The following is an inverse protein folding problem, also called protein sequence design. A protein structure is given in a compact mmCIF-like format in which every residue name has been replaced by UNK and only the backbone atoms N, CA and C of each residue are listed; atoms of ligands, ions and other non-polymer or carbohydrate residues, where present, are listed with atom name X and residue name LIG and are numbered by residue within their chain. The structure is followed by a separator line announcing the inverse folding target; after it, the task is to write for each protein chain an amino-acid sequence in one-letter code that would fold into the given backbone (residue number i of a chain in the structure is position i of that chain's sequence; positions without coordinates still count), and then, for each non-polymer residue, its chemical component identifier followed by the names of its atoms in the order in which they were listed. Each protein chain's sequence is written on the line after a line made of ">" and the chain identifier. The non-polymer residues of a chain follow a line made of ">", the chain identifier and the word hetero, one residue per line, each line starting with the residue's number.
data_IF_399856027939
#
_entry.id   IF_399856027939
#
_cell.length_a   1.000
_cell.length_b   1.000
_cell.length_c   1.000
_cell.angle_alpha   90.00
_cell.angle_beta   90.00
_cell.angle_gamma   90.00
#
_symmetry.space_group_name_H-M   'P 1'
#
loop_
_entity.id
_entity.type
_entity.pdbx_description
1 polymer ?
#
# COMPACT_ATOMS: atom_id res chain seq x y z
N UNK A 1 -4.27 1.00 19.18
CA UNK A 1 -3.89 0.77 17.46
C UNK A 1 -2.40 1.78 17.50
N UNK A 2 -1.76 1.37 16.31
CA UNK A 2 -0.44 1.68 16.25
C UNK A 2 -0.38 2.97 14.91
N UNK A 3 0.05 4.17 15.89
CA UNK A 3 -0.15 5.06 14.74
C UNK A 3 1.38 5.92 15.14
N UNK A 4 1.70 5.95 14.07
CA UNK A 4 3.61 6.90 13.99
C UNK A 4 2.96 8.26 13.42
N UNK A 5 3.66 9.54 13.44
CA UNK A 5 3.75 10.75 13.37
C UNK A 5 4.66 11.14 12.10
N UNK A 6 4.30 11.48 10.87
CA UNK A 6 5.12 12.73 9.99
C UNK A 6 4.58 14.26 10.11
N UNK A 7 5.72 14.71 10.84
CA UNK A 7 5.10 16.26 11.58
C UNK A 7 3.16 15.64 11.84
N UNK A 8 2.21 16.36 11.51
CA UNK A 8 1.24 16.40 11.91
C UNK A 8 0.19 14.97 10.88
N UNK A 9 1.19 14.32 10.37
CA UNK A 9 0.18 13.33 9.70
C UNK A 9 0.75 12.10 10.34
N UNK A 10 -0.94 11.75 10.57
CA UNK A 10 -0.69 10.45 11.32
C UNK A 10 -0.93 9.02 10.43
N UNK A 11 -0.03 8.24 10.64
CA UNK A 11 0.35 6.95 9.82
C UNK A 11 -0.50 5.79 10.61
N UNK A 12 -1.21 5.29 10.53
CA UNK A 12 -2.05 4.00 10.74
C UNK A 12 -0.90 2.79 10.58
N UNK A 13 -0.49 1.95 11.01
CA UNK A 13 0.32 0.61 10.80
C UNK A 13 0.09 -0.76 12.10
N UNK A 14 0.05 -1.95 11.75
CA UNK A 14 0.03 -3.25 12.05
C UNK A 14 1.32 -3.96 11.69
N UNK A 15 2.01 -4.53 12.89
CA UNK A 15 2.61 -5.05 13.30
C UNK A 15 2.40 -6.40 13.06
N UNK A 16 3.45 -7.61 12.87
CA UNK A 16 3.25 -9.04 12.96
C UNK A 16 4.76 -9.33 13.48
N UNK A 17 4.63 -10.67 14.06
CA UNK A 17 5.76 -11.26 14.51
C UNK A 17 6.45 -10.77 15.54
N UNK A 18 8.04 -11.59 15.75
CA UNK A 18 8.45 -10.87 16.77
C UNK A 18 9.43 -9.57 16.94
N UNK A 19 9.24 -8.93 17.07
CA UNK A 19 10.18 -7.43 17.52
C UNK A 19 11.54 -7.55 16.80
N UNK A 20 12.09 -8.00 17.63
CA UNK A 20 13.84 -8.45 17.65
C UNK A 20 14.14 -9.14 16.05
N UNK A 21 13.40 -9.85 15.45
CA UNK A 21 13.46 -10.18 14.07
C UNK A 21 13.51 -9.13 13.18
N UNK A 22 14.31 -9.14 11.60
CA UNK A 22 14.56 -8.45 10.44
C UNK A 22 13.42 -7.88 10.08
N UNK A 23 13.04 -6.67 10.18
CA UNK A 23 11.49 -5.96 9.30
C UNK A 23 11.63 -6.16 8.21
N UNK A 24 10.46 -6.64 7.86
CA UNK A 24 9.77 -6.46 5.92
C UNK A 24 8.38 -5.14 6.07
N UNK A 25 9.25 -4.23 5.97
CA UNK A 25 8.03 -2.67 5.62
C UNK A 25 7.01 -3.36 3.97
N UNK A 26 5.58 -3.34 4.52
CA UNK A 26 4.80 -3.68 2.70
C UNK A 26 4.79 -2.09 2.81
N UNK A 27 4.50 -1.79 1.38
CA UNK A 27 4.01 -0.57 1.17
C UNK A 27 2.88 -0.99 -0.45
N UNK A 28 1.78 -0.34 -0.32
CA UNK A 28 0.51 -0.87 -0.83
C UNK A 28 0.73 0.53 -2.10
N UNK A 29 -0.44 0.18 -2.67
CA UNK A 29 -0.54 1.16 -4.18
C UNK A 29 -1.37 1.86 -3.98
N UNK A 30 -1.90 2.46 -4.91
CA UNK A 30 -2.87 3.67 -4.77
C UNK A 30 -4.16 3.00 -4.25
N UNK A 31 -4.89 4.00 -3.20
CA UNK A 31 -6.14 3.72 -2.44
C UNK A 31 -6.41 2.42 -1.98
N UNK A 32 -5.02 1.55 -1.37
CA UNK A 32 -5.34 0.39 -1.24
C UNK A 32 -4.76 0.15 0.09
N UNK A 33 -5.35 -0.30 1.01
CA UNK A 33 -5.44 -0.32 2.76
C UNK A 33 -4.41 -1.33 2.88
N UNK A 34 -3.95 -1.04 4.15
CA UNK A 34 -2.77 -2.08 4.72
C UNK A 34 -3.27 -3.75 4.93
N UNK A 35 -4.38 -3.62 4.91
CA UNK A 35 -5.12 -5.13 4.96
C UNK A 35 -5.10 -5.67 3.26
N UNK A 36 -5.02 -5.11 2.41
CA UNK A 36 -4.54 -5.48 1.25
C UNK A 36 -3.77 -6.78 1.36
N UNK A 37 -2.72 -6.58 2.05
CA UNK A 37 -1.50 -7.84 2.38
C UNK A 37 -2.56 -8.43 3.90
N UNK A 38 -2.96 -9.60 3.08
CA UNK A 38 -3.89 -10.49 4.15
C UNK A 38 -3.19 -11.15 5.28
N UNK A 39 -3.52 -11.27 6.58
CA UNK A 39 -3.08 -10.90 8.12
C UNK A 39 -2.38 -13.03 8.00
N UNK A 40 -2.78 -13.60 7.21
CA UNK A 40 -2.47 -14.93 6.54
C UNK A 40 -1.00 -14.94 5.87
N UNK A 41 -1.26 -14.06 5.10
CA UNK A 41 -0.08 -13.86 4.32
C UNK A 41 0.96 -13.45 4.34
N UNK A 42 1.41 -12.37 5.47
CA UNK A 42 1.85 -11.55 6.64
C UNK A 42 2.70 -12.60 7.51
N UNK A 43 1.84 -13.72 7.80
CA UNK A 43 2.01 -14.44 8.80
C UNK A 43 3.16 -15.11 8.36
N UNK A 44 2.76 -15.95 7.00
CA UNK A 44 4.01 -16.83 6.11
C UNK A 44 5.38 -16.01 6.14
N UNK A 45 5.42 -14.89 5.98
CA UNK A 45 6.98 -14.15 6.33
C UNK A 45 7.64 -14.32 7.69
N UNK A 46 6.29 -13.85 8.62
CA UNK A 46 6.39 -14.26 10.19
C UNK A 46 7.53 -16.02 10.14
N UNK A 47 6.94 -16.59 9.71
CA UNK A 47 7.11 -18.35 9.95
C UNK A 47 8.53 -18.29 9.76
N UNK A 48 8.95 -17.61 8.35
CA UNK A 48 10.53 -17.38 7.45
C UNK A 48 11.09 -16.41 8.45
N UNK A 49 10.95 -15.96 9.94
CA UNK A 49 11.77 -15.12 10.70
C UNK A 49 11.82 -14.00 10.12
N UNK A 50 11.27 -13.04 9.81
CA UNK A 50 10.63 -11.57 9.81
C UNK A 50 9.62 -11.17 10.69
N UNK A 51 10.04 -10.07 11.20
CA UNK A 51 9.14 -8.82 11.84
C UNK A 51 8.47 -8.24 10.65
N UNK A 52 7.14 -8.48 10.29
CA UNK A 52 6.15 -7.90 9.00
C UNK A 52 5.24 -6.68 9.41
N UNK A 53 5.59 -5.60 9.06
CA UNK A 53 4.69 -4.28 9.62
C UNK A 53 4.24 -3.89 7.53
N UNK A 54 2.60 -3.84 8.09
CA UNK A 54 2.31 -3.16 7.05
C UNK A 54 1.33 -1.96 7.49
N UNK A 55 1.23 -0.96 6.53
CA UNK A 55 0.20 0.76 6.59
C UNK A 55 -0.33 1.11 6.09
N UNK A 56 -1.37 1.65 6.20
CA UNK A 56 -2.47 2.52 5.18
C UNK A 56 -1.58 3.86 5.12
N UNK A 57 -1.14 4.38 3.53
CA UNK A 57 -0.45 5.27 3.13
C UNK A 57 -1.33 6.43 3.94
N UNK A 58 -0.94 7.74 3.54
CA UNK A 58 -1.64 8.83 3.74
C UNK A 58 -2.79 8.85 2.58
N UNK A 59 -3.48 9.68 3.36
CA UNK A 59 -5.28 9.41 2.69
C UNK A 59 -6.39 8.23 2.61
N UNK A 60 -5.57 6.88 2.83
CA UNK A 60 -5.31 5.98 2.51
C UNK A 60 -6.23 5.02 4.41
N UNK A 61 -7.16 4.61 4.38
CA UNK A 61 -7.91 3.62 5.29
C UNK A 61 -7.64 4.85 6.56
N UNK A 62 -7.19 3.97 7.45
CA UNK A 62 -7.27 4.67 8.95
C UNK A 62 -5.87 5.80 9.12
N UNK A 63 -5.07 5.83 8.17
CA UNK A 63 -4.12 7.46 8.15
C UNK A 63 -4.98 8.54 7.77
N UNK A 64 -3.72 9.61 8.00
CA UNK A 64 -4.40 10.88 8.44
C UNK A 64 -5.16 10.99 6.54
N UNK A 65 -6.10 12.35 6.40
CA UNK A 65 -7.28 12.85 5.42
C UNK A 65 -6.70 14.16 5.44
N UNK A 66 -5.72 14.28 3.91
CA UNK A 66 -5.21 15.62 3.77
C UNK A 66 -5.97 16.18 2.86
N UNK A 67 -6.79 16.78 2.67
CA UNK A 67 -7.89 17.46 1.96
C UNK A 67 -7.47 18.29 1.00
N UNK A 68 -7.59 18.27 0.14
CA UNK A 68 -6.95 20.01 -0.84
C UNK A 68 -5.53 19.85 -0.51
N UNK A 69 -4.32 19.16 0.07
CA UNK A 69 -3.06 19.33 0.40
C UNK A 69 -2.58 18.08 -0.56
N UNK A 70 -1.43 18.48 -1.25
CA UNK A 70 -0.46 18.47 -2.71
C UNK A 70 0.30 17.54 -1.41
N UNK A 71 0.42 16.22 -2.16
CA UNK A 71 2.06 15.87 -1.43
C UNK A 71 2.34 14.66 -2.55
N UNK A 72 4.09 14.64 -2.46
CA UNK A 72 4.55 13.91 -3.00
C UNK A 72 5.14 12.48 -2.86
N UNK A 73 5.55 11.36 -3.94
CA UNK A 73 6.07 10.23 -3.40
C UNK A 73 7.47 10.67 -2.47
N UNK A 74 7.48 11.70 -1.94
CA UNK A 74 8.66 11.89 -1.60
C UNK A 74 8.43 11.86 -0.04
N UNK A 75 7.13 12.93 0.44
CA UNK A 75 6.26 12.70 1.66
C UNK A 75 5.89 11.28 2.14
N UNK A 76 5.10 10.73 0.78
CA UNK A 76 5.11 9.05 1.46
C UNK A 76 6.39 8.49 1.62
N UNK A 77 7.30 8.68 1.33
CA UNK A 77 8.40 7.89 1.73
C UNK A 77 8.87 8.49 2.59
N UNK A 78 8.62 9.38 3.39
CA UNK A 78 8.70 10.06 4.70
C UNK A 78 7.94 9.34 5.45
N UNK A 79 6.71 9.61 5.56
CA UNK A 79 5.68 9.02 6.36
C UNK A 79 6.49 6.97 6.39
N UNK A 80 6.54 6.33 5.34
CA UNK A 80 7.23 4.85 5.73
C UNK A 80 7.80 4.78 6.49
N UNK A 81 9.67 5.87 6.60
CA UNK A 81 10.52 6.45 7.69
C UNK A 81 9.90 6.54 8.58
N UNK A 82 8.83 7.53 9.49
CA UNK A 82 8.32 7.56 10.33
C UNK A 82 7.63 6.66 10.90
N UNK A 83 7.13 5.53 10.36
CA UNK A 83 6.43 4.06 10.71
C UNK A 83 7.62 3.43 11.29
N UNK A 84 9.16 3.48 10.10
CA UNK A 84 10.08 2.56 11.11
C UNK A 84 10.84 3.45 12.15
N UNK A 85 10.91 4.52 12.74
CA UNK A 85 11.04 5.25 13.69
C UNK A 85 10.26 5.29 14.79
N UNK A 86 9.24 5.23 15.09
CA UNK A 86 8.39 4.61 15.78
C UNK A 86 8.25 3.68 16.28
N UNK A 87 8.84 2.53 15.38
CA UNK A 87 9.40 1.29 15.79
C UNK A 87 10.57 0.79 16.52
N UNK A 88 11.75 2.11 16.49
CA UNK A 88 12.91 1.86 16.99
C UNK A 88 13.30 0.63 15.61
N UNK A 89 12.98 1.05 13.97
CA UNK A 89 13.51 0.08 13.20
C UNK A 89 14.61 1.13 12.29
N UNK A 90 16.18 0.41 12.86
CA UNK A 90 17.10 0.88 12.25
C UNK A 90 17.36 1.09 10.97
N UNK A 91 17.06 -0.06 10.22
CA UNK A 91 16.91 -0.28 8.71
C UNK A 91 16.13 -2.16 8.62
N UNK A 92 15.49 -1.62 7.69
CA UNK A 92 14.56 -2.81 7.02
C UNK A 92 14.50 -3.42 5.75
N UNK A 93 13.69 -4.15 5.29
CA UNK A 93 13.80 -4.69 4.05
C UNK A 93 11.94 -4.09 3.78
N UNK A 94 12.26 -3.41 2.53
CA UNK A 94 11.04 -2.92 2.19
C UNK A 94 10.53 -3.61 0.82
N UNK A 95 8.94 -3.86 0.79
CA UNK A 95 8.61 -4.17 -0.38
C UNK A 95 7.21 -3.48 -0.74
N UNK A 96 7.31 -3.20 -2.22
CA UNK A 96 6.07 -2.06 -2.92
C UNK A 96 5.65 -2.16 -3.79
N UNK A 97 4.63 -2.36 -3.50
CA UNK A 97 3.21 -3.32 -5.14
C UNK A 97 2.42 -1.62 -5.79
N UNK A 98 2.94 -1.65 -6.80
CA UNK A 98 2.14 -0.55 -7.68
C UNK A 98 2.80 0.69 -7.41
N UNK A 99 1.98 1.91 -6.75
CA UNK A 99 2.53 2.94 -6.49
C UNK A 99 3.43 2.76 -5.01
N UNK A 100 3.65 1.83 -4.38
CA UNK A 100 3.85 1.49 -3.40
C UNK A 100 5.55 1.13 -3.85
N UNK A 101 5.56 0.44 -4.94
CA UNK A 101 7.17 -0.20 -5.47
C UNK A 101 7.41 1.10 -6.11
N UNK A 102 6.88 2.72 -6.61
CA UNK A 102 7.04 3.61 -6.49
C UNK A 102 7.74 4.55 -5.32
N UNK A 103 7.49 4.60 -4.32
CA UNK A 103 7.77 4.99 -2.70
C UNK A 103 8.82 4.18 -2.32
N UNK A 104 8.78 2.90 -2.59
CA UNK A 104 10.01 2.31 -2.23
C UNK A 104 11.16 2.23 -3.10
N UNK A 105 10.94 2.85 -4.52
CA UNK A 105 12.12 3.14 -5.25
C UNK A 105 12.99 4.86 -4.40
N UNK A 106 12.00 5.74 -4.34
CA UNK A 106 11.96 6.69 -3.75
C UNK A 106 12.79 6.75 -2.38
N UNK A 107 12.42 5.78 -1.42
CA UNK A 107 13.44 5.91 -0.17
C UNK A 107 14.75 5.13 -0.26
N UNK A 108 14.90 4.30 -1.91
CA UNK A 108 16.40 3.89 -1.98
C UNK A 108 16.99 4.73 -2.23
N UNK A 109 16.96 6.25 -2.73
CA UNK A 109 17.20 7.53 -3.31
C UNK A 109 17.41 8.46 -2.12
N UNK A 110 16.43 8.78 -1.57
CA UNK A 110 16.24 9.51 0.26
C UNK A 110 16.62 9.38 1.08
N UNK A 111 16.64 7.53 1.20
CA UNK A 111 16.99 7.12 2.36
C UNK A 111 17.27 5.75 2.46
N UNK A 112 18.73 5.35 1.33
CA UNK A 112 19.48 4.25 1.32
C UNK A 112 20.33 3.78 2.58
N UNK A 113 20.58 4.64 3.24
CA UNK A 113 21.03 4.03 4.90
C UNK A 113 19.98 3.48 5.90
N UNK A 114 18.91 3.24 5.41
CA UNK A 114 17.42 2.76 6.55
C UNK A 114 17.27 1.65 5.98
N UNK A 115 17.92 1.28 4.36
CA UNK A 115 17.40 -0.03 4.05
C UNK A 115 18.13 -1.08 3.29
N UNK A 116 17.73 -2.51 3.90
CA UNK A 116 18.67 -3.73 3.54
C UNK A 116 18.44 -4.04 1.84
N UNK A 117 17.04 -4.16 1.91
CA UNK A 117 17.01 -4.37 0.62
C UNK A 117 15.64 -3.87 -0.09
N UNK A 118 15.50 -3.82 -1.15
CA UNK A 118 14.17 -2.97 -1.73
C UNK A 118 13.65 -3.96 -2.71
N UNK A 119 12.45 -4.51 -2.77
CA UNK A 119 11.85 -5.20 -3.80
C UNK A 119 10.24 -4.34 -4.44
N UNK A 120 10.39 -3.89 -5.84
CA UNK A 120 9.51 -3.15 -6.17
C UNK A 120 8.53 -4.08 -7.35
N UNK A 121 7.29 -4.51 -7.04
CA UNK A 121 6.37 -5.33 -7.40
C UNK A 121 5.19 -4.83 -8.44
N UNK A 122 5.44 -4.55 -9.71
CA UNK A 122 3.88 -4.20 -10.49
C UNK A 122 3.80 -2.70 -10.94
N UNK A 123 5.71 -1.89 -10.73
CA UNK A 123 5.62 -0.44 -10.45
C UNK A 123 6.78 -0.32 -12.02
N UNK A 124 6.99 1.32 -11.77
CA UNK A 124 7.65 2.10 -12.57
C UNK A 124 8.31 2.68 -12.15
N UNK A 125 9.38 3.03 -12.92
CA UNK A 125 10.64 4.02 -12.44
C UNK A 125 9.97 5.78 -12.88
N UNK A 126 9.09 5.76 -13.49
CA UNK A 126 8.31 7.11 -14.34
C UNK A 126 9.37 7.56 -15.68
N UNK A 127 10.00 6.82 -15.58
CA UNK A 127 11.21 6.96 -17.48
C UNK A 127 9.40 6.68 -18.39
N UNK A 128 9.86 7.93 -19.32
CA UNK A 128 9.15 8.09 -20.49
C UNK A 128 9.08 6.91 -21.20
N UNK A 129 7.88 6.08 -21.94
CA UNK A 129 8.04 4.91 -22.72
C UNK A 129 8.17 3.34 -21.82
N UNK A 130 8.38 3.42 -20.36
CA UNK A 130 8.81 1.85 -20.08
C UNK A 130 7.73 2.04 -19.19
N UNK A 131 7.26 1.15 -19.11
CA UNK A 131 6.10 0.58 -17.88
C UNK A 131 4.56 0.99 -17.72
N UNK A 132 4.61 1.96 -18.89
CA UNK A 132 2.56 2.31 -18.53
C UNK A 132 2.16 1.13 -18.02
N UNK A 133 1.10 1.68 -17.81
CA UNK A 133 -0.36 0.85 -17.79
C UNK A 133 -1.23 0.60 -18.96
N UNK A 134 -1.76 -0.14 -19.54
CA UNK A 134 -2.30 -0.31 -20.52
C UNK A 134 -3.63 0.81 -20.06
N UNK A 135 -4.14 1.12 -21.36
CA UNK A 135 -5.71 1.80 -21.12
C UNK A 135 -6.40 1.36 -20.66
N UNK A 136 -6.95 -0.10 -20.38
CA UNK A 136 -7.86 -0.97 -19.30
C UNK A 136 -7.30 -0.62 -18.20
N UNK A 137 -6.96 -0.90 -17.72
CA UNK A 137 -5.60 -0.43 -16.14
C UNK A 137 -6.13 0.79 -15.96
N UNK A 138 -5.59 1.64 -16.87
CA UNK A 138 -5.38 3.43 -16.39
C UNK A 138 -7.33 3.74 -16.53
N UNK A 139 -7.98 3.08 -17.48
CA UNK A 139 -9.31 3.63 -17.04
C UNK A 139 -9.97 2.93 -15.53
N UNK A 140 -9.56 1.89 -15.18
CA UNK A 140 -10.05 1.60 -13.79
C UNK A 140 -9.25 2.11 -12.68
N UNK A 141 -8.03 2.67 -12.60
CA UNK A 141 -7.02 3.48 -11.99
C UNK A 141 -7.20 4.85 -11.99
N UNK A 142 -8.13 5.82 -12.94
CA UNK A 142 -8.90 7.06 -12.80
C UNK A 142 -10.36 7.10 -13.24
N UNK A 143 -10.79 6.09 -12.50
CA UNK A 143 -12.31 6.14 -12.61
C UNK A 143 -12.20 7.05 -11.21
N UNK A 144 -13.77 7.85 -11.06
CA UNK A 144 -14.29 8.43 -10.12
C UNK A 144 -14.61 7.52 -8.81
N UNK A 145 -14.81 8.16 -7.91
CA UNK A 145 -14.96 6.97 -6.61
C UNK A 145 -16.23 6.20 -6.70
N UNK A 146 -16.22 4.95 -6.21
CA UNK A 146 -17.76 4.02 -6.17
C UNK A 146 -18.49 4.33 -5.46
N UNK A 147 -19.91 5.02 -5.16
CA UNK A 147 -20.91 5.95 -5.01
C UNK A 147 -21.25 4.94 -3.55
N UNK A 148 -21.00 3.76 -4.07
CA UNK A 148 -22.04 2.78 -2.78
C UNK A 148 -20.92 1.50 -2.61
N UNK A 149 -21.16 0.91 -1.34
CA UNK A 149 -20.15 -0.31 -1.02
C UNK A 149 -20.59 -1.74 -2.15
N UNK A 150 -21.32 -1.66 -2.96
CA UNK A 150 -21.88 -2.83 -3.84
C UNK A 150 -21.05 -2.84 -5.24
N UNK A 151 -21.12 -1.31 -5.31
CA UNK A 151 -20.16 -0.51 -6.88
C UNK A 151 -18.80 -0.73 -6.26
N UNK A 152 -18.34 -0.63 -5.04
CA UNK A 152 -16.97 -0.71 -4.82
C UNK A 152 -16.68 -1.91 -5.28
N UNK A 153 -17.27 -3.20 -4.11
CA UNK A 153 -16.65 -4.33 -4.79
C UNK A 153 -16.47 -4.83 -5.70
N UNK A 154 -17.58 -4.59 -7.01
CA UNK A 154 -18.01 -5.56 -8.23
C UNK A 154 -16.66 -4.71 -8.85
N UNK A 155 -16.19 -3.20 -8.55
CA UNK A 155 -15.17 -2.64 -9.52
C UNK A 155 -13.79 -3.15 -8.92
N UNK A 156 -13.67 -3.26 -7.73
CA UNK A 156 -12.29 -4.24 -7.14
C UNK A 156 -12.51 -5.56 -7.99
N UNK A 157 -13.45 -6.47 -8.22
CA UNK A 157 -12.86 -7.79 -9.02
C UNK A 157 -13.30 -7.46 -10.07
N UNK A 158 -14.07 -6.26 -10.90
CA UNK A 158 -13.51 -5.95 -12.57
C UNK A 158 -11.40 -5.56 -12.51
N UNK A 159 -11.33 -4.66 -11.30
CA UNK A 159 -9.94 -4.22 -11.42
C UNK A 159 -8.81 -5.59 -11.54
N UNK A 160 -8.86 -6.62 -10.73
CA UNK A 160 -8.36 -7.78 -10.27
C UNK A 160 -8.21 -8.70 -12.14
N UNK A 161 -9.31 -8.29 -12.22
CA UNK A 161 -9.45 -8.91 -14.62
C UNK A 161 -8.69 -8.97 -14.78
N UNK A 162 -8.36 -6.89 -14.70
CA UNK A 162 -7.68 -6.23 -15.31
C UNK A 162 -5.73 -6.41 -15.57
N UNK A 163 -5.36 -6.32 -14.29
CA UNK A 163 -4.70 -6.02 -13.83
C UNK A 163 -3.73 -7.14 -12.75
N UNK A 164 -5.10 -7.75 -12.19
CA UNK A 164 -4.89 -8.93 -11.56
C UNK A 164 -3.62 -10.10 -11.82
N UNK A 165 -4.03 -11.40 -11.04
CA UNK A 165 -3.29 -12.68 -11.48
C UNK A 165 -3.95 -13.19 -12.89
N UNK A 166 -3.67 -14.14 -13.37
CA UNK A 166 -4.18 -15.53 -14.10
C UNK A 166 -5.17 -14.95 -13.31
N UNK A 167 -6.43 -15.65 -14.46
CA UNK A 167 -7.79 -15.68 -14.08
C UNK A 167 -8.19 -17.58 -12.77
N UNK A 168 -7.68 -18.20 -13.56
CA UNK A 168 -7.20 -19.73 -12.85
C UNK A 168 -6.73 -19.36 -11.41
N UNK A 169 -6.13 -18.32 -10.83
CA UNK A 169 -5.59 -18.24 -9.83
C UNK A 169 -5.90 -16.88 -8.75
N UNK A 170 -7.14 -16.63 -9.71
CA UNK A 170 -8.58 -15.27 -8.58
C UNK A 170 -9.36 -16.00 -7.87
N UNK A 171 -9.69 -15.87 -7.05
CA UNK A 171 -10.74 -16.25 -6.11
C UNK A 171 -11.61 -15.20 -6.05
N UNK A 172 -12.66 -15.02 -6.74
CA UNK A 172 -13.38 -13.56 -6.73
C UNK A 172 -13.93 -13.50 -5.29
N UNK A 173 -14.90 -14.75 -4.27
CA UNK A 173 -15.27 -14.90 -2.84
C UNK A 173 -14.67 -14.34 -1.96
N UNK A 174 -12.90 -14.40 -2.27
CA UNK A 174 -11.97 -13.87 -1.32
C UNK A 174 -12.04 -12.41 -1.65
N UNK A 175 -11.80 -12.13 -2.75
CA UNK A 175 -11.78 -10.78 -3.73
C UNK A 175 -12.95 -10.04 -3.10
N UNK A 176 -14.06 -10.46 -3.34
CA UNK A 176 -15.50 -9.83 -2.76
C UNK A 176 -15.41 -9.12 -1.33
N UNK A 177 -15.15 -10.15 -0.49
CA UNK A 177 -14.69 -10.57 1.17
C UNK A 177 -14.16 -9.46 1.84
N UNK A 178 -13.01 -9.31 0.90
CA UNK A 178 -11.62 -8.38 1.27
C UNK A 178 -12.03 -7.00 0.75
N UNK A 179 -12.07 -6.93 0.12
CA UNK A 179 -13.45 -5.69 -0.43
C UNK A 179 -13.92 -5.08 0.07
N UNK A 180 -14.90 -5.57 0.78
CA UNK A 180 -16.00 -5.90 1.21
C UNK A 180 -15.87 -5.54 2.96
N UNK A 181 -14.82 -5.89 3.07
CA UNK A 181 -13.91 -5.75 4.35
C UNK A 181 -12.97 -4.21 4.53
N UNK A 182 -12.69 -4.00 3.46
CA UNK A 182 -11.96 -2.73 3.33
C UNK A 182 -12.73 -1.18 3.10
N UNK A 183 -14.04 -1.65 2.55
CA UNK A 183 -14.65 -0.80 2.43
C UNK A 183 -15.73 -0.52 3.79
N UNK A 184 -15.75 -1.37 4.32
CA UNK A 184 -16.52 -1.20 6.08
C UNK A 184 -15.32 -0.63 6.79
N UNK A 185 -14.14 -1.07 6.57
CA UNK A 185 -13.11 -0.28 7.73
C UNK A 185 -12.93 0.70 7.61
N UNK A 186 -12.93 1.35 6.28
CA UNK A 186 -12.87 2.81 6.23
C UNK A 186 -12.72 3.28 4.80
N UNK A 187 -14.03 3.33 3.77
CA UNK A 187 -13.73 4.16 2.63
C UNK A 187 -13.72 5.79 2.80
N UNK A 188 -13.03 6.11 2.31
CA UNK A 188 -12.82 7.89 2.06
C UNK A 188 -13.14 7.85 0.62
N UNK A 189 -14.24 8.36 0.01
CA UNK A 189 -14.76 8.32 -1.42
C UNK A 189 -13.82 9.56 -1.58
N UNK A 190 -12.83 10.67 -1.39
CA UNK A 190 -12.56 11.83 -1.66
C UNK A 190 -10.58 11.49 -2.18
N UNK A 191 -10.87 10.28 -2.11
CA UNK A 191 -9.20 10.43 -2.24
C UNK A 191 -8.54 9.16 -2.99
N UNK A 192 -9.76 9.01 -4.40
CA UNK A 192 -9.10 8.67 -5.23
C UNK A 192 -8.86 9.28 -6.03
N UNK A 193 -7.34 8.67 -7.15
CA UNK A 193 -6.73 9.13 -8.59
C UNK A 193 -6.57 10.31 -9.06
N UNK A 194 -6.91 11.42 -8.39
CA UNK A 194 -6.99 12.25 -8.85
C UNK A 194 -5.82 13.60 -8.32
N UNK A 195 -4.26 13.05 -8.03
CA UNK A 195 -3.74 13.41 -7.56
C UNK A 195 -2.34 13.02 -7.85
#
# INVERSE_FOLDING_TARGET
>A
MSTAHNGEVEIYFESFGDPDRPTLLLINGLGSQCINFASEWCQRFCDEGFRVVRFDNRDVGRSSKLDGTDYSLTDMADDAIAVLDDLVVPKAHVMGCSMGGMIAQRLAIDHAGRLLSVTSVMSRTGEPGYGNSSEAALAILTAPPAPTRATYVDRQVAALHVYGSKPEWLDEQVIRARAGAAYDRCFCPGVSAAR
#
